data_IF_661004669558
#
_entry.id   IF_661004669558
#
_cell.length_a   1.000
_cell.length_b   1.000
_cell.length_c   1.000
_cell.angle_alpha   90.00
_cell.angle_beta   90.00
_cell.angle_gamma   90.00
#
_symmetry.space_group_name_H-M   'P 1'
#
loop_
_entity.id
_entity.type
_entity.pdbx_description
1 polymer ?
#
# COMPACT_ATOMS: atom_id res chain seq x y z
N UNK A 1 47.77 21.69 -10.19
CA UNK A 1 46.44 21.58 -10.50
C UNK A 1 45.53 21.02 -8.84
N UNK A 2 44.42 21.61 -8.39
CA UNK A 2 44.02 21.76 -7.20
C UNK A 2 43.07 20.87 -6.93
N UNK A 3 42.80 20.53 -6.01
CA UNK A 3 42.13 19.00 -5.24
C UNK A 3 40.99 19.57 -5.90
N UNK A 4 40.37 20.37 -5.64
CA UNK A 4 38.37 21.27 -5.54
C UNK A 4 38.70 20.97 -7.24
N UNK A 5 39.31 20.75 -8.34
CA UNK A 5 39.30 20.92 -9.82
C UNK A 5 38.99 19.10 -10.20
N UNK A 6 39.61 18.37 -9.19
CA UNK A 6 39.22 17.09 -9.94
C UNK A 6 38.15 16.42 -9.09
N UNK A 7 37.59 17.26 -8.03
CA UNK A 7 36.60 16.80 -7.35
C UNK A 7 35.01 17.03 -8.28
N UNK A 8 35.09 18.76 -8.41
CA UNK A 8 34.22 18.85 -9.59
C UNK A 8 34.05 18.26 -11.06
N UNK A 9 35.10 18.25 -11.41
CA UNK A 9 35.28 16.94 -12.65
C UNK A 9 34.28 15.33 -12.63
N UNK A 10 34.76 14.98 -11.45
CA UNK A 10 34.15 13.95 -10.86
C UNK A 10 32.60 13.63 -10.53
N UNK A 11 31.99 14.78 -9.70
CA UNK A 11 30.71 15.28 -9.84
C UNK A 11 30.09 15.34 -10.99
N UNK A 12 30.71 16.16 -12.25
CA UNK A 12 30.23 16.28 -12.84
C UNK A 12 29.90 14.92 -14.26
N UNK A 13 31.04 13.97 -14.00
CA UNK A 13 30.70 12.53 -14.48
C UNK A 13 29.77 12.10 -14.24
N UNK A 14 29.51 11.86 -12.71
CA UNK A 14 28.82 11.04 -11.97
C UNK A 14 27.50 11.40 -12.28
N UNK A 15 26.99 13.02 -12.55
CA UNK A 15 25.81 13.24 -13.32
C UNK A 15 25.11 13.01 -14.30
N UNK A 16 26.76 13.32 -15.09
CA UNK A 16 25.84 13.20 -16.63
C UNK A 16 26.12 11.10 -16.43
N UNK A 17 26.20 10.41 -16.12
CA UNK A 17 26.38 8.90 -15.92
C UNK A 17 24.84 8.51 -15.52
N UNK A 18 24.40 9.61 -14.30
CA UNK A 18 23.05 9.37 -13.81
C UNK A 18 21.87 9.56 -14.96
N UNK A 19 21.91 10.53 -15.64
CA UNK A 19 21.27 11.59 -16.53
C UNK A 19 21.20 10.27 -17.72
N UNK A 20 22.29 9.69 -18.12
CA UNK A 20 22.53 8.78 -18.98
C UNK A 20 21.18 7.36 -18.68
N UNK A 21 21.55 6.98 -17.54
CA UNK A 21 21.06 5.72 -16.96
C UNK A 21 19.60 6.06 -16.97
N UNK A 22 19.04 6.75 -16.48
CA UNK A 22 17.57 7.51 -16.17
C UNK A 22 17.18 7.84 -17.28
N UNK A 23 17.46 8.56 -18.36
CA UNK A 23 16.89 8.57 -20.20
C UNK A 23 17.24 7.15 -20.82
N UNK A 24 18.07 6.48 -20.03
CA UNK A 24 17.97 4.34 -20.78
C UNK A 24 16.64 3.87 -20.41
N UNK A 25 16.11 4.27 -18.72
CA UNK A 25 15.47 3.97 -18.30
C UNK A 25 13.62 3.85 -18.97
N UNK A 26 13.87 5.37 -19.10
CA UNK A 26 12.38 6.22 -19.79
C UNK A 26 12.38 5.86 -21.15
N UNK A 27 13.56 5.48 -22.09
CA UNK A 27 13.22 4.63 -23.29
C UNK A 27 13.01 3.52 -23.08
N UNK A 28 12.82 2.78 -22.31
CA UNK A 28 13.09 1.01 -22.08
C UNK A 28 11.66 0.98 -21.86
N UNK A 29 11.21 2.01 -20.99
CA UNK A 29 9.82 2.12 -20.25
C UNK A 29 8.73 2.52 -22.00
N UNK A 30 9.22 3.00 -22.40
CA UNK A 30 8.56 3.69 -23.23
C UNK A 30 8.48 3.12 -24.84
N UNK A 31 9.12 2.36 -24.63
CA UNK A 31 9.73 0.83 -25.84
C UNK A 31 8.04 -0.28 -25.15
N UNK A 32 8.45 -0.53 -24.05
CA UNK A 32 7.37 -1.36 -23.56
C UNK A 32 6.18 -1.18 -23.84
N UNK A 33 5.64 0.23 -23.63
CA UNK A 33 4.54 0.82 -23.60
C UNK A 33 4.24 0.89 -25.05
N UNK A 34 4.50 1.01 -26.20
CA UNK A 34 4.62 0.42 -27.35
C UNK A 34 4.16 -0.76 -27.79
N UNK A 35 4.99 -1.84 -27.24
CA UNK A 35 4.90 -3.13 -27.48
C UNK A 35 3.73 -3.74 -27.22
N UNK A 36 3.17 -3.24 -25.63
CA UNK A 36 1.70 -3.46 -25.38
C UNK A 36 0.60 -2.83 -26.09
N UNK A 37 0.92 -1.83 -26.31
CA UNK A 37 0.00 -1.05 -27.24
C UNK A 37 -0.14 -2.02 -29.10
N UNK A 38 0.64 -2.11 -29.51
CA UNK A 38 0.58 -2.47 -30.61
C UNK A 38 0.02 -3.87 -30.84
N UNK A 39 0.09 -4.91 -29.38
CA UNK A 39 -0.36 -6.24 -29.13
C UNK A 39 -1.78 -5.59 -28.36
N UNK A 40 -2.01 -4.78 -28.21
CA UNK A 40 -3.64 -4.37 -28.05
C UNK A 40 -4.14 -4.27 -29.56
N UNK A 41 -3.62 -3.23 -30.43
CA UNK A 41 -3.99 -3.43 -31.60
C UNK A 41 -4.55 -4.80 -32.88
N UNK A 42 -3.49 -5.49 -32.47
CA UNK A 42 -3.53 -7.29 -32.98
C UNK A 42 -4.84 -7.73 -32.91
N UNK A 43 -4.77 -6.97 -31.37
CA UNK A 43 -6.19 -8.32 -30.53
C UNK A 43 -7.38 -7.30 -30.93
N UNK A 44 -7.39 -6.48 -31.36
CA UNK A 44 -8.97 -5.69 -32.20
C UNK A 44 -8.90 -6.36 -33.40
N UNK A 45 -8.32 -6.68 -34.31
CA UNK A 45 -8.20 -6.86 -35.75
C UNK A 45 -8.64 -8.43 -36.45
N UNK A 46 -8.82 -9.33 -34.93
CA UNK A 46 -9.26 -10.59 -35.38
C UNK A 46 -10.86 -11.24 -35.11
N UNK A 47 -11.86 -10.01 -35.97
CA UNK A 47 -13.26 -10.50 -35.88
C UNK A 47 -13.94 -11.41 -36.40
N UNK A 48 -13.71 -12.67 -35.98
CA UNK A 48 -14.67 -13.42 -36.99
C UNK A 48 -16.23 -13.68 -37.12
N UNK A 49 -16.21 -13.17 -38.21
CA UNK A 49 -17.70 -12.84 -39.02
C UNK A 49 -18.12 -14.60 -38.82
N UNK A 50 -19.18 -14.17 -37.67
CA UNK A 50 -20.18 -15.81 -37.27
C UNK A 50 -21.39 -15.43 -36.49
N UNK A 51 -22.05 -15.78 -37.59
CA UNK A 51 -23.52 -15.56 -37.17
C UNK A 51 -24.59 -16.53 -35.94
N UNK A 52 -24.51 -16.34 -34.81
CA UNK A 52 -24.91 -17.34 -33.95
C UNK A 52 -25.55 -16.49 -32.85
N UNK A 53 -26.71 -17.01 -32.22
CA UNK A 53 -27.82 -15.75 -31.37
C UNK A 53 -26.45 -15.47 -29.85
N UNK A 54 -26.06 -14.29 -29.44
CA UNK A 54 -25.72 -13.38 -28.65
C UNK A 54 -25.77 -14.31 -27.51
N UNK A 55 -24.60 -14.85 -26.60
CA UNK A 55 -24.71 -15.06 -25.33
C UNK A 55 -24.79 -13.52 -24.68
N UNK A 56 -25.32 -13.37 -23.74
CA UNK A 56 -25.51 -12.53 -22.76
C UNK A 56 -24.07 -11.93 -22.71
N UNK A 57 -24.05 -10.60 -22.23
CA UNK A 57 -22.78 -10.04 -21.61
C UNK A 57 -22.40 -10.82 -20.64
N UNK A 58 -21.30 -11.45 -20.70
CA UNK A 58 -20.58 -11.95 -19.60
C UNK A 58 -20.01 -10.93 -19.06
N UNK A 59 -20.28 -10.34 -18.07
CA UNK A 59 -19.19 -9.29 -17.06
C UNK A 59 -18.42 -9.02 -17.22
N UNK A 60 -17.14 -8.50 -17.86
CA UNK A 60 -15.55 -8.07 -17.77
C UNK A 60 -15.63 -7.98 -16.78
N UNK A 61 -15.20 -8.56 -15.55
CA UNK A 61 -15.57 -9.42 -13.83
C UNK A 61 -14.14 -9.32 -13.61
N UNK A 62 -13.11 -9.05 -14.18
CA UNK A 62 -11.66 -9.42 -14.23
C UNK A 62 -10.70 -8.45 -13.42
N UNK A 63 -10.91 -7.01 -13.67
CA UNK A 63 -10.10 -5.95 -13.93
C UNK A 63 -10.52 -4.76 -12.48
N UNK A 64 -11.72 -5.05 -12.32
CA UNK A 64 -12.47 -4.15 -10.64
C UNK A 64 -12.14 -4.92 -9.66
N UNK A 65 -11.55 -6.15 -9.42
CA UNK A 65 -11.44 -6.99 -8.18
C UNK A 65 -10.11 -6.36 -7.53
N UNK A 66 -9.03 -5.86 -8.02
CA UNK A 66 -7.53 -5.46 -7.08
C UNK A 66 -8.25 -4.05 -6.93
N UNK A 67 -8.76 -3.73 -7.28
CA UNK A 67 -8.94 -1.91 -6.45
C UNK A 67 -10.27 -1.67 -5.63
N UNK A 68 -10.21 -0.76 -5.00
CA UNK A 68 -11.15 -0.17 -4.19
C UNK A 68 -11.68 0.80 -4.82
N UNK A 69 -13.17 1.05 -5.86
CA UNK A 69 -13.59 2.65 -6.30
C UNK A 69 -13.79 3.58 -5.56
N UNK A 70 -14.24 3.04 -3.82
CA UNK A 70 -14.09 4.38 -3.49
C UNK A 70 -13.13 5.29 -2.88
N UNK A 71 -11.68 4.43 -2.65
CA UNK A 71 -10.51 5.13 -2.06
C UNK A 71 -9.78 5.05 -3.21
N UNK A 72 -9.85 4.25 -4.38
CA UNK A 72 -8.66 3.59 -5.20
C UNK A 72 -7.39 2.96 -4.15
N UNK A 73 -7.33 3.08 -3.26
CA UNK A 73 -6.59 1.65 -2.36
C UNK A 73 -6.92 0.02 -3.42
N UNK A 74 -5.96 -0.82 -3.02
CA UNK A 74 -5.96 -2.07 -3.31
C UNK A 74 -7.15 -2.70 -2.73
N UNK A 75 -7.66 -4.09 -2.94
CA UNK A 75 -9.25 -3.97 -2.46
C UNK A 75 -8.27 -5.20 -1.56
N UNK A 76 -9.03 -6.19 -1.00
CA UNK A 76 -8.82 -7.20 0.40
C UNK A 76 -8.20 -8.53 -0.21
N UNK A 77 -8.30 -8.80 -1.35
CA UNK A 77 -8.09 -9.91 -2.28
C UNK A 77 -6.74 -9.59 -2.25
N UNK A 78 -6.02 -8.34 -3.27
CA UNK A 78 -5.14 -7.76 -3.22
C UNK A 78 -4.32 -7.69 -2.20
N UNK A 79 -4.60 -7.32 -0.75
CA UNK A 79 -4.09 -7.90 0.62
C UNK A 79 -3.28 -9.05 1.14
N UNK A 80 -4.16 -10.01 0.88
CA UNK A 80 -4.25 -11.17 0.98
C UNK A 80 -3.22 -11.71 -0.12
N UNK A 81 -2.58 -11.81 -1.06
CA UNK A 81 -1.96 -11.99 -1.93
C UNK A 81 -0.56 -11.10 -1.59
N UNK A 82 -0.64 -10.13 -1.59
CA UNK A 82 0.49 -9.54 -1.31
C UNK A 82 1.35 -9.67 0.25
N UNK A 83 0.54 -9.62 0.89
CA UNK A 83 0.89 -10.17 2.60
C UNK A 83 1.50 -11.58 1.97
N UNK A 84 0.96 -12.20 1.56
CA UNK A 84 1.42 -13.86 1.27
C UNK A 84 3.25 -13.59 0.54
N UNK A 85 3.11 -12.71 -0.42
CA UNK A 85 4.28 -12.82 -1.20
C UNK A 85 5.39 -12.25 -0.40
N UNK A 86 5.14 -10.75 0.44
CA UNK A 86 6.03 -10.06 0.92
C UNK A 86 6.27 -10.92 2.17
N UNK A 87 5.89 -11.92 2.84
CA UNK A 87 6.35 -12.66 3.89
C UNK A 87 7.25 -13.41 3.76
N UNK A 88 6.90 -14.21 1.95
CA UNK A 88 7.64 -15.19 1.64
C UNK A 88 9.12 -14.72 1.03
N UNK A 89 9.13 -13.82 0.78
CA UNK A 89 10.40 -12.85 0.12
C UNK A 89 10.62 -12.34 1.93
N UNK A 90 10.45 -11.87 2.84
CA UNK A 90 10.86 -11.32 3.94
C UNK A 90 12.03 -12.47 4.51
N UNK A 91 11.20 -13.78 4.24
CA UNK A 91 11.97 -15.24 4.94
C UNK A 91 13.14 -15.81 4.28
N UNK A 92 13.29 -14.84 2.93
CA UNK A 92 14.26 -15.62 2.12
C UNK A 92 15.22 -14.37 2.09
N UNK A 93 14.87 -12.98 2.62
CA UNK A 93 16.50 -11.93 2.60
C UNK A 93 16.42 -11.97 4.52
N UNK A 94 15.41 -12.21 5.39
CA UNK A 94 15.76 -12.10 6.66
C UNK A 94 15.16 -10.89 6.86
N UNK A 95 14.55 -10.40 6.53
CA UNK A 95 14.10 -8.68 6.49
C UNK A 95 12.69 -8.47 7.38
N UNK A 96 12.31 -7.75 7.75
CA UNK A 96 11.22 -7.75 8.63
C UNK A 96 10.11 -6.80 7.73
N UNK A 97 8.93 -7.55 8.17
CA UNK A 97 7.56 -7.32 7.41
C UNK A 97 6.53 -6.74 8.37
N UNK A 98 5.98 -5.61 8.26
CA UNK A 98 4.81 -4.99 9.45
C UNK A 98 3.15 -4.61 8.45
N UNK A 99 2.70 -5.58 9.42
CA UNK A 99 1.08 -5.64 9.20
C UNK A 99 0.67 -4.60 10.08
N UNK A 100 -0.23 -3.45 9.66
CA UNK A 100 -1.20 -2.26 10.15
C UNK A 100 -2.37 -2.44 9.85
N UNK A 101 -3.09 -2.43 10.88
CA UNK A 101 -4.65 -2.39 10.70
C UNK A 101 -4.96 -0.92 11.12
N UNK A 102 -5.96 -0.32 10.43
CA UNK A 102 -6.33 1.14 10.70
C UNK A 102 -7.53 1.10 10.63
N UNK A 103 -8.50 1.87 11.57
CA UNK A 103 -9.57 2.19 11.89
C UNK A 103 -9.52 3.68 12.21
N UNK A 104 -10.42 4.72 11.12
CA UNK A 104 -10.58 5.75 11.59
C UNK A 104 -11.85 6.02 11.35
N UNK A 105 -12.21 6.72 12.97
CA UNK A 105 -13.69 7.73 12.73
C UNK A 105 -13.93 8.88 13.74
N UNK A 106 -15.27 9.08 13.14
CA UNK A 106 -15.50 10.85 13.37
C UNK A 106 -16.78 11.09 14.55
N UNK A 107 -16.65 12.00 15.45
CA UNK A 107 -17.60 11.85 16.40
C UNK A 107 -17.62 11.33 17.65
N UNK A 108 -16.04 10.69 18.02
CA UNK A 108 -16.53 10.35 19.24
C UNK A 108 -15.98 10.94 20.30
N UNK A 109 -16.02 11.85 20.26
CA UNK A 109 -16.08 13.09 21.43
C UNK A 109 -17.48 13.43 21.56
N UNK A 110 -18.37 13.12 20.82
CA UNK A 110 -19.93 13.68 20.73
C UNK A 110 -20.40 12.39 21.14
N UNK A 111 -19.66 11.47 21.94
CA UNK A 111 -20.65 10.05 21.54
C UNK A 111 -21.54 9.62 20.53
N UNK A 112 -21.30 10.05 19.20
CA UNK A 112 -21.91 9.64 18.08
C UNK A 112 -20.64 8.98 16.99
N UNK A 113 -20.16 8.25 17.73
CA UNK A 113 -19.12 7.58 16.60
C UNK A 113 -19.35 7.01 15.21
N UNK A 114 -18.89 7.73 14.18
CA UNK A 114 -18.98 7.11 12.38
C UNK A 114 -17.99 6.78 12.06
N UNK A 115 -17.97 5.93 11.17
CA UNK A 115 -16.79 6.38 10.10
C UNK A 115 -16.50 7.18 9.35
N UNK A 116 -15.24 7.72 9.41
CA UNK A 116 -14.56 8.45 9.16
C UNK A 116 -14.93 8.36 7.03
N UNK A 117 -14.53 9.46 6.93
CA UNK A 117 -14.96 9.38 5.11
C UNK A 117 -14.06 8.60 4.41
N UNK A 118 -13.95 7.25 3.73
CA UNK A 118 -12.96 6.30 3.09
C UNK A 118 -12.11 7.38 2.61
N UNK A 119 -12.41 8.24 1.61
CA UNK A 119 -11.26 8.70 0.80
C UNK A 119 -10.58 9.49 0.98
N UNK A 120 -10.54 10.46 2.53
CA UNK A 120 -10.13 10.86 2.83
C UNK A 120 -8.71 10.37 3.86
N UNK A 121 -9.26 9.12 4.49
CA UNK A 121 -7.95 8.59 4.81
C UNK A 121 -7.30 7.78 3.80
N UNK A 122 -8.08 7.14 2.88
CA UNK A 122 -7.11 6.83 2.03
C UNK A 122 -6.07 8.07 1.22
N UNK A 123 -6.42 8.94 0.94
CA UNK A 123 -5.71 9.73 0.70
C UNK A 123 -4.41 10.52 1.60
N UNK A 124 -4.75 10.66 2.81
CA UNK A 124 -3.90 10.72 3.62
C UNK A 124 -3.04 9.38 3.89
N UNK A 125 -3.21 8.02 3.45
CA UNK A 125 -2.56 7.02 3.55
C UNK A 125 -1.70 7.09 2.30
N UNK A 126 -2.11 7.30 1.43
CA UNK A 126 -1.27 7.55 -0.19
C UNK A 126 -0.25 8.62 -0.20
N UNK A 127 -0.57 9.30 0.46
CA UNK A 127 0.40 10.64 0.83
C UNK A 127 1.83 10.00 1.72
N UNK A 128 1.06 9.25 2.67
CA UNK A 128 2.27 8.76 4.06
C UNK A 128 3.37 7.61 3.47
N UNK A 129 2.67 6.28 2.63
CA UNK A 129 2.95 5.46 2.52
C UNK A 129 4.08 6.02 1.50
N UNK A 130 5.42 4.75 1.36
CA UNK A 130 6.49 4.58 0.43
C UNK A 130 5.59 3.47 -0.91
N UNK A 131 6.15 3.07 -2.11
CA UNK A 131 6.02 2.98 -3.35
C UNK A 131 5.87 1.65 -3.02
N UNK A 132 6.93 0.77 -2.15
CA UNK A 132 7.12 -0.18 -1.94
C UNK A 132 5.91 -0.99 -0.72
N UNK A 133 5.58 -0.24 -0.33
CA UNK A 133 4.66 -0.53 0.97
C UNK A 133 3.01 -0.35 -0.15
N UNK A 134 2.18 -1.62 0.55
CA UNK A 134 0.52 -1.94 0.17
C UNK A 134 0.08 -1.21 1.06
N UNK A 135 -1.09 -0.37 0.63
CA UNK A 135 -2.30 -0.20 1.28
C UNK A 135 -3.58 -0.95 0.43
N UNK A 136 -4.55 -1.14 1.33
CA UNK A 136 -5.76 -1.91 1.06
C UNK A 136 -7.11 -1.16 1.62
N UNK A 137 -7.93 -1.15 0.98
CA UNK A 137 -9.16 -1.29 1.64
C UNK A 137 -9.96 -2.78 2.24
N UNK A 138 -10.28 -2.73 3.31
CA UNK A 138 -10.89 -4.13 3.82
C UNK A 138 -12.38 -4.20 3.38
N UNK A 139 -12.72 -5.06 3.51
CA UNK A 139 -14.38 -5.30 2.96
C UNK A 139 -14.85 -4.94 4.18
N UNK A 140 -15.11 -4.95 5.52
CA UNK A 140 -15.04 -4.71 6.61
C UNK A 140 -14.94 -2.99 6.69
N UNK A 141 -14.48 -2.21 5.88
CA UNK A 141 -14.43 -0.90 5.72
C UNK A 141 -12.95 -0.32 7.00
N UNK A 142 -12.05 -1.14 7.48
CA UNK A 142 -10.85 -0.85 7.61
C UNK A 142 -10.05 -0.66 6.47
N UNK A 143 -8.91 -0.31 6.72
CA UNK A 143 -7.84 -0.07 6.32
C UNK A 143 -6.69 -0.86 6.42
N UNK A 144 -5.97 -1.85 5.62
CA UNK A 144 -4.61 -2.71 5.71
C UNK A 144 -3.49 -2.34 4.97
N UNK A 145 -2.20 -2.08 5.72
CA UNK A 145 -1.12 -1.86 5.37
C UNK A 145 0.12 -3.35 5.01
N UNK A 146 0.41 -3.24 4.24
CA UNK A 146 1.98 -4.31 4.31
C UNK A 146 3.18 -3.46 4.27
N UNK A 147 3.90 -2.91 4.76
CA UNK A 147 4.92 -2.24 5.07
C UNK A 147 6.22 -3.32 4.90
N UNK A 148 6.94 -3.43 3.59
CA UNK A 148 8.03 -4.18 3.47
C UNK A 148 9.50 -2.92 3.96
N UNK A 149 10.04 -4.28 4.13
CA UNK A 149 11.35 -3.77 4.90
C UNK A 149 11.48 -2.63 6.49
N UNK A 150 10.63 -2.84 6.90
CA UNK A 150 9.98 -2.52 8.33
C UNK A 150 9.72 -2.75 9.15
N UNK A 151 10.28 -2.68 10.39
CA UNK A 151 10.49 -3.18 12.00
C UNK A 151 9.28 -2.38 12.45
N UNK A 152 8.84 -2.70 13.72
CA UNK A 152 8.10 -2.45 14.46
C UNK A 152 8.08 -0.93 14.43
N UNK A 153 9.14 -0.39 15.30
CA UNK A 153 9.44 1.33 15.45
C UNK A 153 8.98 1.98 13.70
N UNK A 154 9.27 1.68 12.85
CA UNK A 154 9.40 2.17 11.81
C UNK A 154 7.97 2.07 11.13
N UNK A 155 7.07 0.97 11.59
CA UNK A 155 5.51 0.83 11.34
C UNK A 155 4.42 1.74 12.15
N UNK A 156 5.04 1.75 13.54
CA UNK A 156 4.58 2.96 14.69
C UNK A 156 4.84 4.11 14.06
N UNK A 157 6.07 4.46 13.62
CA UNK A 157 6.38 5.96 12.86
C UNK A 157 5.07 6.41 11.75
N UNK A 158 4.77 5.25 10.42
CA UNK A 158 3.96 5.55 9.31
C UNK A 158 2.99 6.28 10.06
N UNK A 159 2.12 5.22 11.14
CA UNK A 159 1.05 5.18 11.26
C UNK A 159 0.52 7.03 12.31
N UNK A 160 1.69 7.26 12.95
CA UNK A 160 2.15 8.24 13.47
C UNK A 160 2.64 9.55 12.36
N UNK A 161 2.67 8.90 11.18
CA UNK A 161 2.64 10.35 9.83
C UNK A 161 1.64 10.19 9.56
N UNK A 162 0.64 9.54 9.41
CA UNK A 162 -1.07 9.19 8.44
C UNK A 162 -1.82 10.18 9.89
N UNK A 163 -1.76 9.86 10.83
CA UNK A 163 -2.61 10.26 11.75
C UNK A 163 -2.67 12.08 11.89
N UNK A 164 -0.93 12.58 11.83
CA UNK A 164 -0.79 13.89 11.98
C UNK A 164 -1.03 14.27 10.60
N UNK A 165 -1.19 13.81 9.37
CA UNK A 165 -1.49 14.18 7.94
C UNK A 165 -3.13 14.40 7.96
N UNK A 166 -3.93 13.16 8.64
CA UNK A 166 -5.17 12.90 9.48
C UNK A 166 -5.84 14.81 9.87
N UNK A 167 -5.14 14.71 10.76
CA UNK A 167 -5.03 16.20 11.81
C UNK A 167 -4.95 17.56 11.10
N UNK A 168 -3.84 17.69 9.94
CA UNK A 168 -3.97 18.61 9.23
C UNK A 168 -5.14 19.07 8.16
N UNK A 169 -5.39 17.79 8.03
CA UNK A 169 -7.06 17.93 7.02
C UNK A 169 -8.20 18.21 7.41
N UNK A 170 -8.37 17.09 8.41
CA UNK A 170 -9.62 16.96 9.55
C UNK A 170 -9.68 17.10 11.14
N UNK A 171 -10.52 17.44 11.58
CA UNK A 171 -10.40 17.53 13.14
C UNK A 171 -11.67 16.68 13.42
N UNK A 172 -11.28 16.45 14.95
CA UNK A 172 -12.69 15.14 15.28
C UNK A 172 -11.99 13.93 15.06
N UNK A 173 -11.22 14.01 13.93
CA UNK A 173 -11.12 11.97 13.51
C UNK A 173 -10.00 11.71 14.73
N UNK A 174 -10.49 10.35 15.12
CA UNK A 174 -9.73 9.14 16.03
C UNK A 174 -9.18 7.93 15.17
N UNK A 175 -8.48 7.49 15.56
CA UNK A 175 -7.31 7.19 14.81
C UNK A 175 -6.96 5.58 15.95
N UNK A 176 -7.34 4.64 15.11
CA UNK A 176 -7.11 3.26 16.04
C UNK A 176 -5.91 2.32 15.20
N UNK A 177 -5.27 2.25 15.56
CA UNK A 177 -4.09 1.30 14.87
C UNK A 177 -3.82 -0.16 15.73
N UNK A 178 -3.70 -1.24 15.09
CA UNK A 178 -3.03 -2.57 15.48
C UNK A 178 -1.92 -3.14 14.13
N UNK A 179 -0.79 -3.12 15.43
CA UNK A 179 0.62 -3.27 14.15
C UNK A 179 0.79 -5.03 14.61
N UNK A 180 1.32 -5.60 13.53
CA UNK A 180 1.98 -6.73 14.00
C UNK A 180 3.46 -6.92 13.38
N UNK A 181 4.78 -7.48 13.78
CA UNK A 181 5.34 -7.72 12.43
C UNK A 181 5.92 -9.21 12.43
N UNK A 182 6.39 -9.45 11.32
CA UNK A 182 7.06 -10.49 11.24
C UNK A 182 8.13 -10.44 11.10
N UNK A 183 9.70 -11.16 12.04
CA UNK A 183 9.26 -11.91 12.59
C UNK A 183 9.09 -12.13 14.09
N UNK A 184 8.80 -10.92 14.43
CA UNK A 184 8.85 -10.61 16.13
C UNK A 184 7.54 -11.03 16.56
N UNK A 185 6.50 -10.99 15.82
CA UNK A 185 5.08 -11.46 16.41
C UNK A 185 4.40 -12.62 15.43
N UNK A 186 4.60 -12.95 14.68
CA UNK A 186 4.25 -14.25 13.70
C UNK A 186 5.25 -14.83 12.85
N UNK A 187 4.65 -16.08 12.07
CA UNK A 187 5.57 -16.33 11.01
C UNK A 187 4.64 -16.80 10.23
N UNK A 188 3.17 -16.57 9.79
CA UNK A 188 3.20 -16.69 8.67
C UNK A 188 1.53 -15.23 8.52
N UNK A 189 1.08 -15.38 7.64
CA UNK A 189 0.54 -14.51 7.40
C UNK A 189 -1.17 -14.36 8.14
N UNK A 190 -1.58 -15.81 8.37
CA UNK A 190 -2.72 -16.29 9.63
C UNK A 190 -2.48 -15.50 10.44
N UNK A 191 -1.25 -15.94 11.45
CA UNK A 191 -0.92 -15.80 12.88
C UNK A 191 -0.83 -13.85 12.54
N UNK A 192 0.17 -13.42 11.65
CA UNK A 192 0.34 -12.20 11.83
C UNK A 192 -1.06 -11.25 12.05
N UNK A 193 -2.17 -11.60 10.89
CA UNK A 193 -3.07 -11.13 10.81
C UNK A 193 -4.17 -10.98 12.05
N UNK A 194 -4.03 -11.96 12.96
CA UNK A 194 -4.54 -12.10 14.18
C UNK A 194 -4.11 -11.38 14.86
N UNK A 195 -2.56 -11.61 15.15
CA UNK A 195 -2.46 -10.11 16.47
C UNK A 195 -2.53 -9.02 15.76
N UNK A 196 -2.16 -8.43 14.58
CA UNK A 196 -2.75 -6.83 14.42
C UNK A 196 -3.79 -6.92 14.45
N UNK A 197 -4.94 -7.93 14.47
CA UNK A 197 -6.34 -7.37 14.98
C UNK A 197 -6.71 -7.88 16.28
N UNK A 198 -6.02 -8.16 17.28
CA UNK A 198 -5.89 -8.36 18.13
C UNK A 198 -5.68 -6.88 19.04
N UNK A 199 -4.43 -6.49 18.59
CA UNK A 199 -4.16 -5.14 18.79
C UNK A 199 -4.57 -3.92 18.38
N UNK A 200 -5.50 -4.06 17.12
CA UNK A 200 -6.16 -3.28 16.82
C UNK A 200 -7.79 -3.25 17.91
N UNK A 201 -8.31 -4.33 18.23
CA UNK A 201 -9.01 -4.48 19.53
C UNK A 201 -9.05 -3.40 20.79
N UNK A 202 -7.88 -4.10 20.83
CA UNK A 202 -7.19 -3.15 22.17
C UNK A 202 -7.20 -1.85 22.14
N UNK A 203 -6.80 -1.25 20.80
CA UNK A 203 -6.18 -0.06 20.42
C UNK A 203 -7.92 0.60 20.64
N UNK A 204 -9.15 -0.11 20.05
CA UNK A 204 -10.43 0.22 20.35
C UNK A 204 -11.18 0.90 21.63
N UNK A 205 -10.46 0.53 22.83
CA UNK A 205 -10.82 0.38 24.00
C UNK A 205 -10.77 1.85 24.95
N UNK A 206 -9.39 2.44 23.71
CA UNK A 206 -9.29 4.16 24.03
C UNK A 206 -10.30 4.67 23.10
N UNK A 207 -10.86 5.95 24.19
CA UNK A 207 -11.40 7.12 23.25
C UNK A 207 -10.18 8.04 23.10
N UNK A 208 -9.42 8.02 22.24
CA UNK A 208 -8.74 8.59 21.43
C UNK A 208 -7.68 8.04 20.83
N UNK A 209 -7.03 8.94 19.83
CA UNK A 209 -5.81 8.00 18.68
C UNK A 209 -4.93 7.18 19.63
N UNK A 210 -4.88 6.02 19.29
CA UNK A 210 -4.16 5.13 20.03
C UNK A 210 -3.17 4.01 18.79
N UNK A 211 -2.47 3.70 18.86
CA UNK A 211 -1.19 2.63 17.99
C UNK A 211 -1.01 1.46 19.57
N UNK A 212 -2.10 0.12 18.86
CA UNK A 212 -1.00 -0.71 19.84
C UNK A 212 -0.45 -1.74 18.89
N UNK A 213 0.32 -2.38 19.79
CA UNK A 213 1.36 -3.39 18.92
C UNK A 213 0.98 -4.82 19.45
N UNK A 214 1.20 -5.81 18.72
CA UNK A 214 0.50 -6.89 18.90
C UNK A 214 1.76 -7.72 20.37
N UNK A 215 1.37 -8.24 21.24
CA UNK A 215 2.31 -8.48 22.06
C UNK A 215 2.67 -9.81 21.85
N UNK A 216 4.15 -10.26 22.16
CA UNK A 216 4.54 -11.62 21.94
C UNK A 216 4.15 -12.55 23.08
N UNK A 217 3.76 -13.45 22.32
CA UNK A 217 2.93 -14.55 22.92
C UNK A 217 4.16 -15.44 23.93
#
# INVERSE_FOLDING_TARGET
MSVIGAVAALASVLAVAAVVVLVRRLRQATAKLDEVASRLDTLEDEEPAGTGPAPAPMASASSNTLTDHSTGLFSQEYFDVALDARLSAARRHLRPVAVVLIEVVEGLADGSPRTAAPRTVADSIGATIRDADTACRMTDGRFGLVLEDTPENGAIWTVERIRRHLAGISTGLTLWAGVACYPAHAFDAGEILTQADAALAAAREWRQDRIEVATTP
#
